data_IF_579093702152
#
_entry.id   IF_579093702152
#
_cell.length_a   1.000
_cell.length_b   1.000
_cell.length_c   1.000
_cell.angle_alpha   90.00
_cell.angle_beta   90.00
_cell.angle_gamma   90.00
#
_symmetry.space_group_name_H-M   'P 1'
#
loop_
_entity.id
_entity.type
_entity.pdbx_description
1 polymer ?
#
# COMPACT_ATOMS: atom_id res chain seq x y z
N UNK A 1 -2.78 19.61 0.00
CA UNK A 1 -2.90 17.78 -0.25
C UNK A 1 -4.43 17.68 0.42
N UNK A 2 -5.18 16.86 0.35
CA UNK A 2 -6.74 16.77 0.77
C UNK A 2 -6.42 14.46 0.75
N UNK A 3 -6.87 14.18 1.56
CA UNK A 3 -6.74 12.57 1.89
C UNK A 3 -8.68 12.63 2.19
N UNK A 4 -9.24 11.61 1.11
CA UNK A 4 -10.32 11.24 1.22
C UNK A 4 -10.44 10.07 1.13
N UNK A 5 -11.82 9.64 1.74
CA UNK A 5 -12.12 7.67 1.09
C UNK A 5 -12.51 7.92 -0.71
N UNK A 6 -12.60 6.61 -1.19
CA UNK A 6 -11.93 6.75 -2.50
C UNK A 6 -13.61 6.62 -2.83
N UNK A 7 -13.92 6.57 -4.73
CA UNK A 7 -14.97 7.01 -5.04
C UNK A 7 -15.09 6.55 -6.16
N UNK A 8 -15.71 5.17 -7.42
CA UNK A 8 -16.21 4.99 -7.99
C UNK A 8 -15.15 5.63 -9.44
N UNK A 9 -15.11 6.44 -9.18
CA UNK A 9 -15.06 7.53 -10.40
C UNK A 9 -13.60 7.94 -10.05
N UNK A 10 -13.15 7.39 -9.29
CA UNK A 10 -11.54 7.96 -9.05
C UNK A 10 -10.82 6.66 -9.75
N UNK A 11 -11.22 6.01 -9.69
CA UNK A 11 -10.09 4.56 -10.36
C UNK A 11 -9.62 4.82 -11.85
N UNK A 12 -10.73 5.69 -12.63
CA UNK A 12 -9.94 6.06 -14.15
C UNK A 12 -8.33 7.07 -13.39
N UNK A 13 -8.45 7.72 -12.97
CA UNK A 13 -7.31 8.43 -11.80
C UNK A 13 -6.36 7.86 -11.60
N UNK A 14 -6.42 6.49 -10.86
CA UNK A 14 -6.19 6.01 -10.04
C UNK A 14 -5.38 4.76 -10.74
N UNK A 15 -6.07 4.11 -11.99
CA UNK A 15 -5.58 3.25 -13.03
C UNK A 15 -4.37 3.35 -13.38
N UNK A 16 -3.95 4.49 -14.32
CA UNK A 16 -2.89 4.46 -15.26
C UNK A 16 -1.47 4.31 -13.93
N UNK A 17 -1.55 4.79 -13.17
CA UNK A 17 0.24 4.86 -12.07
C UNK A 17 -0.32 3.30 -11.49
N UNK A 18 -0.97 3.39 -10.65
CA UNK A 18 -1.32 1.40 -10.47
C UNK A 18 -1.18 0.83 -11.61
N UNK A 19 -0.84 0.58 -12.73
CA UNK A 19 -0.96 -0.11 -13.93
C UNK A 19 1.08 0.46 -13.68
N UNK A 20 1.42 1.17 -13.78
CA UNK A 20 2.74 1.65 -14.05
C UNK A 20 3.42 0.83 -12.84
N UNK A 21 3.33 1.53 -11.59
CA UNK A 21 3.55 0.46 -10.54
C UNK A 21 4.04 -0.93 -10.25
N UNK A 22 2.81 -1.72 -10.98
CA UNK A 22 2.45 -3.31 -10.64
C UNK A 22 3.64 -3.37 -12.39
N UNK A 23 3.26 -3.13 -13.11
CA UNK A 23 4.14 -3.65 -14.25
C UNK A 23 6.13 -3.25 -14.73
N UNK A 24 6.25 -2.46 -13.49
CA UNK A 24 7.35 -1.92 -13.29
C UNK A 24 8.44 -3.52 -12.59
N UNK A 25 7.27 -4.27 -11.62
CA UNK A 25 7.74 -5.36 -11.13
C UNK A 25 8.77 -5.21 -10.15
N UNK A 26 8.76 -4.17 -9.12
CA UNK A 26 9.59 -3.92 -8.38
C UNK A 26 9.31 -3.85 -6.59
N UNK A 27 7.87 -3.70 -6.61
CA UNK A 27 7.35 -3.06 -5.06
C UNK A 27 6.33 -4.33 -4.51
N UNK A 28 5.37 -4.77 -6.03
CA UNK A 28 3.94 -5.11 -5.52
C UNK A 28 4.30 -6.98 -6.19
N UNK A 29 3.79 -7.76 -5.70
CA UNK A 29 3.61 -9.45 -5.94
C UNK A 29 2.15 -9.61 -6.33
N UNK A 30 2.14 -8.88 -7.45
CA UNK A 30 1.08 -9.30 -8.23
C UNK A 30 1.48 -9.16 -9.90
N UNK A 31 1.01 -10.04 -10.64
CA UNK A 31 1.03 -9.95 -12.21
C UNK A 31 1.06 -8.89 -12.66
N UNK A 32 2.51 -8.66 -13.78
CA UNK A 32 2.45 -7.36 -14.43
C UNK A 32 1.65 -7.31 -15.34
N UNK A 33 1.46 -8.25 -15.87
CA UNK A 33 0.42 -8.51 -17.01
C UNK A 33 -1.26 -8.35 -16.37
N UNK A 34 -1.71 -7.74 -15.47
CA UNK A 34 -3.23 -7.86 -14.09
C UNK A 34 -3.77 -6.79 -15.36
N UNK A 35 -4.93 -7.33 -15.68
CA UNK A 35 -5.85 -6.70 -16.41
C UNK A 35 -6.54 -5.42 -15.52
N UNK A 36 -7.12 -4.23 -16.38
CA UNK A 36 -7.50 -3.35 -15.41
C UNK A 36 -8.90 -3.46 -14.41
N UNK A 37 -9.55 -4.73 -14.90
CA UNK A 37 -11.05 -4.90 -13.89
C UNK A 37 -9.91 -5.97 -12.68
N UNK A 38 -9.18 -6.69 -12.89
CA UNK A 38 -8.83 -7.37 -11.99
C UNK A 38 -7.96 -6.51 -11.00
N UNK A 39 -7.03 -5.47 -11.54
CA UNK A 39 -6.80 -4.51 -10.52
C UNK A 39 -7.53 -3.91 -9.90
N UNK A 40 -8.63 -3.26 -10.46
CA UNK A 40 -9.95 -2.96 -9.68
C UNK A 40 -9.86 -3.74 -8.78
N UNK A 41 -10.44 -5.03 -8.82
CA UNK A 41 -11.40 -5.87 -8.10
C UNK A 41 -9.97 -5.94 -6.60
N UNK A 42 -8.99 -6.28 -6.76
CA UNK A 42 -7.78 -6.18 -6.51
C UNK A 42 -7.63 -5.15 -5.12
N UNK A 43 -7.51 -3.49 -5.59
CA UNK A 43 -7.39 -3.17 -4.88
C UNK A 43 -8.33 -2.38 -4.17
N UNK A 44 -10.07 -2.64 -4.76
CA UNK A 44 -11.41 -1.47 -4.27
C UNK A 44 -11.83 -2.76 -3.49
N UNK A 45 -12.13 -4.13 -4.04
CA UNK A 45 -12.62 -4.88 -3.50
C UNK A 45 -12.94 -6.03 -2.10
N UNK A 46 -13.12 -6.37 -1.33
CA UNK A 46 -12.97 -7.06 0.38
C UNK A 46 -13.59 -6.77 1.49
N UNK A 47 -13.73 -7.62 2.00
CA UNK A 47 -14.35 -8.00 3.49
C UNK A 47 -13.64 -6.41 3.85
N UNK A 48 -14.37 -5.61 4.60
CA UNK A 48 -13.45 -4.72 5.61
C UNK A 48 -12.37 -3.67 5.07
N UNK A 49 -12.53 -3.66 3.66
CA UNK A 49 -11.70 -3.13 3.01
C UNK A 49 -12.06 -1.49 2.63
N UNK A 50 -11.55 -0.55 3.29
CA UNK A 50 -11.43 1.29 3.39
C UNK A 50 -10.67 1.40 1.86
N UNK A 51 -10.89 1.93 1.43
CA UNK A 51 -9.95 2.87 -0.12
C UNK A 51 -10.00 4.63 0.10
N UNK A 52 -8.65 4.82 0.19
CA UNK A 52 -8.12 6.26 0.48
C UNK A 52 -8.10 6.65 -0.66
N UNK A 53 -7.72 8.23 -1.36
CA UNK A 53 -6.63 8.94 -2.14
C UNK A 53 -6.59 9.86 -1.78
N UNK A 54 -5.16 10.32 -2.67
CA UNK A 54 -4.34 12.20 -1.65
C UNK A 54 -4.78 12.38 -2.85
N UNK A 55 -5.09 13.68 -2.75
CA UNK A 55 -5.57 14.45 -4.16
C UNK A 55 -3.84 15.74 -3.79
N UNK A 56 -3.43 16.27 -5.07
CA UNK A 56 -2.79 17.55 -4.49
C UNK A 56 -3.44 18.77 -4.56
N UNK A 57 -3.01 19.76 -4.99
CA UNK A 57 -3.41 21.59 -4.03
C UNK A 57 -4.53 21.83 -6.48
N UNK A 58 -4.48 20.85 -7.06
CA UNK A 58 -4.97 21.36 -7.92
C UNK A 58 -6.23 20.16 -8.50
N UNK A 59 -6.30 19.17 -7.12
CA UNK A 59 -7.29 18.27 -7.22
C UNK A 59 -7.32 17.12 -8.01
N UNK A 60 -5.79 17.00 -8.49
CA UNK A 60 -5.38 15.83 -9.25
C UNK A 60 -5.09 14.21 -8.07
N UNK A 61 -5.72 12.91 -8.23
CA UNK A 61 -5.37 11.85 -7.46
C UNK A 61 -3.59 11.74 -7.75
N UNK A 62 -2.45 11.59 -6.80
CA UNK A 62 -1.44 11.69 -6.55
C UNK A 62 -1.08 10.72 -5.90
N UNK A 63 -1.70 9.96 -5.11
CA UNK A 63 -1.78 8.54 -4.06
C UNK A 63 -3.11 7.91 -3.88
N UNK A 64 -2.51 6.59 -3.78
CA UNK A 64 -4.01 6.00 -3.04
C UNK A 64 -3.50 4.74 -2.25
N UNK A 65 -4.42 4.43 -1.04
CA UNK A 65 -4.40 3.23 -0.47
C UNK A 65 -5.02 2.88 0.11
N UNK A 66 -5.00 1.32 -0.02
CA UNK A 66 -6.25 0.72 1.28
C UNK A 66 -5.67 0.19 2.54
N UNK A 67 -7.18 0.12 3.46
CA UNK A 67 -7.04 -0.42 4.94
C UNK A 67 -7.67 -1.76 5.01
N UNK A 68 -7.86 -2.74 5.27
CA UNK A 68 -8.36 -4.00 5.68
C UNK A 68 -7.84 -5.17 7.12
N UNK A 69 -8.73 -5.38 7.05
CA UNK A 69 -8.26 -6.70 8.96
C UNK A 69 -7.39 -7.39 7.48
N UNK A 70 -6.04 -8.26 8.17
CA UNK A 70 -5.13 -8.96 7.49
C UNK A 70 -5.55 -10.04 8.17
N UNK A 71 -6.12 -10.63 9.26
CA UNK A 71 -7.04 -11.68 9.88
C UNK A 71 -8.07 -11.98 9.59
N UNK A 72 -8.91 -13.02 9.67
CA UNK A 72 -10.13 -13.21 10.29
C UNK A 72 -10.86 -13.32 11.21
N UNK A 73 -11.92 -13.76 12.32
CA UNK A 73 -12.62 -13.70 13.35
C UNK A 73 -11.30 -13.39 14.69
N UNK A 74 -11.02 -13.73 15.70
CA UNK A 74 -10.16 -13.32 16.96
C UNK A 74 -9.41 -12.38 16.37
N UNK A 75 -8.82 -12.52 15.44
CA UNK A 75 -7.46 -11.77 14.77
C UNK A 75 -8.11 -10.43 13.67
N UNK A 76 -9.37 -10.10 13.80
CA UNK A 76 -9.68 -9.49 13.15
C UNK A 76 -9.27 -8.07 12.96
N UNK A 77 -8.45 -7.60 14.29
CA UNK A 77 -7.88 -6.16 14.79
C UNK A 77 -6.89 -6.22 14.57
N UNK A 78 -5.64 -6.96 13.74
CA UNK A 78 -4.85 -6.48 12.73
C UNK A 78 -4.73 -6.41 11.81
N UNK A 79 -4.50 -4.83 10.90
CA UNK A 79 -4.75 -4.53 10.00
C UNK A 79 -3.90 -5.09 8.98
N UNK A 80 -3.59 -4.78 7.80
CA UNK A 80 -3.17 -4.65 6.28
C UNK A 80 -3.02 -3.34 5.84
N UNK A 81 -2.24 -3.19 4.89
CA UNK A 81 -2.49 -1.66 4.62
C UNK A 81 -1.71 -1.81 2.99
N UNK A 82 -2.12 -1.32 1.85
CA UNK A 82 -1.29 -1.13 0.65
C UNK A 82 -1.04 0.41 0.63
N UNK A 83 -0.15 0.94 -0.15
CA UNK A 83 0.20 2.20 -0.67
C UNK A 83 0.74 2.10 -2.23
N UNK A 84 0.11 2.95 -2.68
CA UNK A 84 0.86 3.76 -4.21
C UNK A 84 1.01 5.35 -4.37
N UNK A 85 2.00 5.89 -4.36
CA UNK A 85 2.34 7.26 -4.87
C UNK A 85 2.55 7.68 -6.81
N UNK A 86 2.22 7.98 -7.38
CA UNK A 86 2.41 8.22 -8.48
C UNK A 86 3.80 8.58 -9.12
N UNK A 87 4.36 7.52 -9.52
CA UNK A 87 6.05 7.92 -9.38
C UNK A 87 5.95 9.36 -10.17
N UNK A 88 5.27 9.90 -10.88
CA UNK A 88 5.27 11.08 -11.24
C UNK A 88 5.41 12.46 -10.28
N UNK A 89 4.58 12.08 -9.28
CA UNK A 89 4.95 13.00 -7.78
C UNK A 89 5.70 12.40 -6.75
N UNK A 90 6.42 11.27 -7.05
CA UNK A 90 7.18 11.24 -5.95
C UNK A 90 8.25 12.27 -5.42
N UNK A 91 8.46 12.05 -3.88
CA UNK A 91 9.24 13.23 -3.65
C UNK A 91 9.06 14.23 -2.83
N UNK A 92 7.54 14.52 -2.82
CA UNK A 92 6.73 15.32 -2.30
C UNK A 92 6.31 15.27 -1.25
N UNK A 93 6.49 14.08 -0.01
CA UNK A 93 5.98 13.87 1.15
C UNK A 93 4.72 13.50 0.82
N UNK A 94 4.14 13.07 -0.03
CA UNK A 94 2.80 12.59 -0.32
C UNK A 94 2.04 10.96 0.37
N UNK A 95 3.41 10.15 0.12
CA UNK A 95 3.46 8.44 0.65
C UNK A 95 3.56 8.67 2.41
N UNK A 96 4.33 9.73 2.88
CA UNK A 96 4.42 9.83 4.33
C UNK A 96 3.04 10.71 4.32
N UNK A 97 2.43 11.32 4.55
CA UNK A 97 0.94 11.91 4.68
C UNK A 97 0.05 11.29 4.73
N UNK A 98 -0.02 9.82 3.57
CA UNK A 98 -1.07 9.03 3.37
C UNK A 98 -0.75 8.19 4.27
N UNK A 99 0.15 7.61 4.46
CA UNK A 99 0.69 6.49 5.74
C UNK A 99 -0.04 6.84 7.13
N UNK A 100 0.50 8.30 7.08
CA UNK A 100 0.31 8.26 8.83
C UNK A 100 -1.28 8.76 8.95
N UNK A 101 -1.85 9.79 7.68
CA UNK A 101 -3.24 9.15 8.11
C UNK A 101 -3.91 8.09 7.96
N UNK A 102 -3.53 6.94 7.22
CA UNK A 102 -3.91 5.55 7.24
C UNK A 102 -3.70 5.01 8.38
N UNK A 103 -3.03 5.38 8.91
CA UNK A 103 -2.58 4.80 10.29
C UNK A 103 -3.28 5.30 11.40
N UNK A 104 -3.53 6.99 11.56
CA UNK A 104 -4.66 7.29 12.44
C UNK A 104 -5.94 6.70 12.10
N UNK A 105 -6.45 6.70 11.04
CA UNK A 105 -8.26 6.42 10.67
C UNK A 105 -8.08 4.74 11.09
N UNK A 106 -6.87 3.76 10.99
CA UNK A 106 -6.71 2.44 11.39
C UNK A 106 -6.80 2.37 13.26
N UNK A 107 -6.10 3.13 13.20
CA UNK A 107 -6.83 3.45 15.24
C UNK A 107 -7.83 3.74 15.44
N UNK A 108 -8.48 4.38 14.85
CA UNK A 108 -9.75 5.04 15.14
C UNK A 108 -10.86 3.51 14.58
N UNK A 109 -10.58 3.35 14.06
CA UNK A 109 -11.63 1.98 13.11
C UNK A 109 -11.37 0.82 14.49
N UNK A 110 -10.43 0.61 15.75
CA UNK A 110 -10.24 0.12 16.24
C UNK A 110 -9.37 -1.22 15.82
N UNK A 111 -8.50 -1.37 15.24
CA UNK A 111 -7.27 -1.74 14.97
C UNK A 111 -6.27 -1.62 15.91
N UNK A 112 -5.60 -2.66 16.77
CA UNK A 112 -4.39 -2.80 17.65
C UNK A 112 -2.99 -3.21 16.93
N UNK A 113 -2.87 -3.20 15.81
CA UNK A 113 -1.62 -3.24 15.10
C UNK A 113 -1.98 -3.34 13.46
N UNK A 114 -1.04 -2.98 13.02
CA UNK A 114 -1.21 -3.46 11.26
C UNK A 114 0.35 -4.01 10.92
N UNK A 115 0.08 -5.18 10.01
CA UNK A 115 1.14 -5.79 9.55
C UNK A 115 1.43 -5.84 7.75
N UNK A 116 2.31 -5.72 7.35
CA UNK A 116 2.50 -5.92 6.21
C UNK A 116 3.31 -7.15 5.88
N UNK A 117 2.33 -8.12 5.16
CA UNK A 117 2.53 -9.26 4.84
C UNK A 117 4.48 -9.56 3.70
N UNK A 118 4.40 -8.66 2.83
CA UNK A 118 5.32 -8.87 1.78
C UNK A 118 5.86 -7.68 1.21
N UNK A 119 6.69 -6.95 2.38
CA UNK A 119 7.57 -5.89 1.46
C UNK A 119 8.56 -5.86 0.78
N UNK A 120 8.87 -5.96 -0.27
CA UNK A 120 10.27 -6.27 -0.95
C UNK A 120 11.56 -5.59 -0.82
N UNK A 121 12.41 -6.08 -0.11
CA UNK A 121 13.58 -5.61 0.74
C UNK A 121 14.16 -4.44 0.29
N UNK A 122 13.84 -4.47 -1.20
CA UNK A 122 14.83 -3.36 -1.81
C UNK A 122 13.59 -1.87 -2.32
N UNK A 123 12.39 -2.21 -1.82
CA UNK A 123 11.86 -1.10 -1.98
C UNK A 123 12.32 -0.28 -1.14
N UNK A 124 12.31 1.10 -1.86
CA UNK A 124 12.26 2.25 -0.86
C UNK A 124 11.79 2.93 0.50
N UNK A 125 10.66 2.29 0.32
CA UNK A 125 9.33 2.67 1.25
C UNK A 125 9.99 2.06 2.19
N UNK A 126 10.52 0.90 2.60
CA UNK A 126 11.06 0.40 4.15
C UNK A 126 11.97 1.65 4.40
N UNK A 127 12.01 2.48 4.26
CA UNK A 127 12.86 3.87 5.02
C UNK A 127 11.49 4.42 5.50
N UNK A 128 10.60 4.80 4.94
CA UNK A 128 9.29 5.55 5.29
C UNK A 128 8.64 4.48 6.42
N UNK A 129 8.39 2.90 6.35
CA UNK A 129 7.77 2.52 7.34
C UNK A 129 8.41 2.63 8.69
N UNK A 130 10.04 2.07 8.61
CA UNK A 130 10.53 1.85 9.88
C UNK A 130 10.65 3.92 10.57
N UNK A 131 11.01 4.38 9.91
CA UNK A 131 10.45 5.80 10.60
C UNK A 131 9.32 6.09 10.97
N UNK A 132 8.23 5.43 10.45
CA UNK A 132 6.87 5.00 11.44
C UNK A 132 6.47 3.75 12.13
N UNK A 133 8.15 3.50 12.58
CA UNK A 133 7.82 2.93 13.87
C UNK A 133 7.41 1.39 13.41
N UNK A 134 7.07 1.32 12.51
CA UNK A 134 7.54 -0.59 12.12
C UNK A 134 8.34 -0.81 12.21
N UNK A 135 8.49 -2.62 12.48
CA UNK A 135 10.06 -3.26 12.54
C UNK A 135 9.70 -4.60 12.19
N UNK A 136 11.27 -4.86 11.15
CA UNK A 136 11.15 -5.84 10.73
C UNK A 136 10.86 -7.30 11.79
N UNK A 137 9.78 -7.80 11.23
CA UNK A 137 9.79 -9.18 12.33
C UNK A 137 10.37 -10.47 11.83
N UNK A 138 10.60 -10.16 10.08
CA UNK A 138 11.52 -11.20 9.58
C UNK A 138 11.52 -11.30 7.86
N UNK A 139 12.44 -12.12 7.37
CA UNK A 139 12.49 -11.75 5.91
C UNK A 139 12.16 -13.02 5.63
N UNK A 140 11.52 -13.41 4.33
CA UNK A 140 11.37 -14.33 3.62
C UNK A 140 12.94 -14.65 2.23
N UNK A 141 13.98 -14.94 2.19
CA UNK A 141 14.89 -15.07 1.30
C UNK A 141 14.32 -15.43 0.20
N UNK A 142 15.18 -15.13 -0.91
CA UNK A 142 14.80 -15.81 -2.08
C UNK A 142 13.10 -15.45 -2.91
N UNK A 143 12.15 -14.73 -2.05
CA UNK A 143 10.92 -14.66 -2.12
C UNK A 143 10.54 -13.94 -3.83
N UNK A 144 11.36 -12.70 -4.07
CA UNK A 144 10.90 -11.65 -4.87
C UNK A 144 11.65 -12.25 -6.17
N UNK A 145 11.42 -12.47 -7.68
CA UNK A 145 12.06 -12.16 -8.66
C UNK A 145 11.94 -10.81 -8.95
N UNK A 146 13.36 -9.95 -8.52
CA UNK A 146 13.05 -8.30 -8.71
C UNK A 146 13.93 -8.34 -9.90
N UNK A 147 13.54 -7.07 -11.25
CA UNK A 147 14.05 -6.77 -12.47
C UNK A 147 15.35 -6.44 -12.83
N UNK A 148 15.84 -5.96 -11.74
CA UNK A 148 16.96 -5.51 -11.27
C UNK A 148 18.24 -6.07 -10.73
N UNK A 149 17.78 -6.55 -9.49
CA UNK A 149 18.06 -6.84 -8.30
C UNK A 149 18.49 -8.42 -8.30
N UNK A 150 17.86 -9.17 -9.36
CA UNK A 150 17.88 -10.78 -9.55
C UNK A 150 16.69 -11.05 -7.85
N UNK A 151 16.63 -12.23 -7.46
CA UNK A 151 16.14 -13.02 -6.32
C UNK A 151 16.45 -12.17 -5.05
N UNK A 152 15.16 -11.63 -4.33
CA UNK A 152 15.50 -10.76 -3.58
C UNK A 152 14.38 -11.22 -1.96
N UNK A 153 14.67 -11.00 -1.13
CA UNK A 153 13.74 -11.01 -0.01
C UNK A 153 12.22 -10.18 0.02
N UNK A 154 11.53 -10.48 0.57
CA UNK A 154 10.18 -9.95 1.19
C UNK A 154 10.08 -9.99 2.58
N UNK A 155 10.09 -8.83 3.62
CA UNK A 155 10.03 -8.36 4.98
C UNK A 155 8.80 -8.54 4.98
N UNK A 156 8.11 -9.23 6.42
CA UNK A 156 7.42 -8.63 7.33
C UNK A 156 7.55 -7.75 7.92
N UNK A 157 6.59 -7.06 8.21
CA UNK A 157 6.93 -5.83 8.93
C UNK A 157 5.55 -5.78 9.81
N UNK A 158 5.49 -5.42 11.08
CA UNK A 158 4.60 -5.09 11.80
C UNK A 158 4.79 -3.03 12.64
N UNK A 159 3.49 -3.44 13.13
CA UNK A 159 3.87 -1.93 14.57
C UNK A 159 2.10 -2.14 15.19
N UNK A 160 2.75 -1.83 16.12
CA UNK A 160 1.91 -1.06 17.51
C UNK A 160 0.74 -0.36 17.05
N UNK A 161 -0.68 0.27 17.03
CA UNK A 161 -0.93 1.77 16.55
C UNK A 161 -1.53 2.03 17.74
#
# INVERSE_FOLDING_TARGET
MRIRDFRADDWERVWPFWQRIVAAGETYAWDPGTSESEARALWTQGAGKRVLVAEDAAGGIVATAYVKPNYGGPARDVANAGFMVDPAHGGHGYGRALAEHVLAAAKADGYRAMVFNAVVETNPAVRLWTSLGFTILGTVPDAYDHPRHGRVGLHVMHRVL
#
